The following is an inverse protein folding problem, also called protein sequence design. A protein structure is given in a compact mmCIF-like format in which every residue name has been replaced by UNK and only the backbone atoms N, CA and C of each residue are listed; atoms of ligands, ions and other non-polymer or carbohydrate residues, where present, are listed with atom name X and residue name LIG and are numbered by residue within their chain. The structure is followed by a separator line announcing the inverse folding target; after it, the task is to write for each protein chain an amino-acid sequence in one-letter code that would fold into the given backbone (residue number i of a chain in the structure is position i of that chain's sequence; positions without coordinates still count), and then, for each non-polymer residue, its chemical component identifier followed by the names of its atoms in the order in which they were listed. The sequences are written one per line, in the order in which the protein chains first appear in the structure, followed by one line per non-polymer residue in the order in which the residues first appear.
data_IF_211200716674
#
_entry.id   IF_211200716674
#
_cell.length_a   1.000
_cell.length_b   1.000
_cell.length_c   1.000
_cell.angle_alpha   90.00
_cell.angle_beta   90.00
_cell.angle_gamma   90.00
#
_symmetry.space_group_name_H-M   'P 1'
#
loop_
_entity.id
_entity.type
_entity.pdbx_description
1 polymer ?
#
# COMPACT_ATOMS: atom_id res chain seq x y z
N UNK A 1 2.55 38.99 91.95
CA UNK A 1 4.18 38.49 92.58
C UNK A 1 4.20 37.64 92.26
N UNK A 2 5.34 37.61 90.98
CA UNK A 2 6.92 37.29 90.98
C UNK A 2 7.13 35.95 92.18
N UNK A 3 7.50 34.52 91.39
CA UNK A 3 8.48 34.42 91.67
C UNK A 3 9.17 33.34 90.07
N UNK A 4 9.82 33.18 89.29
CA UNK A 4 10.70 32.34 88.94
C UNK A 4 11.27 30.84 89.36
N UNK A 5 11.28 30.02 89.81
CA UNK A 5 13.01 29.26 90.18
C UNK A 5 13.41 28.70 88.54
N UNK A 6 14.34 28.84 88.20
CA UNK A 6 15.39 28.03 87.27
C UNK A 6 16.04 27.07 88.20
N UNK A 7 16.18 25.98 87.76
CA UNK A 7 17.19 25.44 86.61
C UNK A 7 17.98 23.90 86.64
N UNK A 8 18.35 23.54 85.37
CA UNK A 8 19.08 22.02 85.45
C UNK A 8 19.03 20.77 85.82
N UNK A 9 19.25 19.92 85.46
CA UNK A 9 20.14 18.43 84.79
C UNK A 9 19.80 18.11 84.04
N UNK A 10 20.88 17.96 82.50
CA UNK A 10 21.44 16.45 82.36
C UNK A 10 20.86 15.37 82.23
N UNK A 11 20.90 14.41 81.18
CA UNK A 11 20.75 13.15 81.15
C UNK A 11 19.26 12.41 80.47
N UNK A 12 19.08 11.45 79.12
CA UNK A 12 19.87 10.34 78.83
C UNK A 12 19.62 10.55 77.12
N UNK A 13 20.39 10.07 76.14
CA UNK A 13 20.62 9.49 74.91
C UNK A 13 18.95 8.98 74.71
N UNK A 14 18.14 8.66 73.78
CA UNK A 14 17.43 8.06 72.72
C UNK A 14 17.56 8.51 71.14
N UNK A 15 18.22 7.70 70.54
CA UNK A 15 17.93 7.64 69.06
C UNK A 15 17.06 6.81 68.31
N UNK A 16 16.02 7.90 68.24
CA UNK A 16 14.89 7.93 67.28
C UNK A 16 14.98 8.60 65.95
N UNK A 17 16.04 8.55 65.19
CA UNK A 17 15.97 8.78 63.61
C UNK A 17 14.82 8.07 63.21
N UNK A 18 13.69 8.64 63.40
CA UNK A 18 13.03 8.70 62.44
C UNK A 18 12.97 8.92 60.81
N UNK A 19 13.78 7.66 60.35
CA UNK A 19 13.85 8.10 58.79
C UNK A 19 12.63 8.25 58.37
N UNK A 20 12.29 9.30 58.20
CA UNK A 20 11.45 8.90 57.20
C UNK A 20 11.58 8.52 55.88
N UNK A 21 11.62 7.51 55.21
CA UNK A 21 11.87 6.50 53.90
C UNK A 21 10.90 7.20 53.26
N UNK A 22 10.62 8.25 52.94
CA UNK A 22 9.82 8.55 51.64
C UNK A 22 9.98 7.64 50.41
N UNK A 23 8.98 7.10 50.18
CA UNK A 23 9.21 5.84 49.33
C UNK A 23 9.20 6.63 48.20
N UNK A 24 10.50 6.51 47.81
CA UNK A 24 11.05 7.16 46.78
C UNK A 24 10.37 7.12 45.42
N UNK A 25 9.77 8.20 45.11
CA UNK A 25 8.87 8.04 44.07
C UNK A 25 10.13 7.18 43.05
N UNK A 26 9.67 6.18 42.57
CA UNK A 26 10.33 5.49 41.15
C UNK A 26 8.88 6.53 40.31
N UNK A 27 10.02 7.96 39.53
CA UNK A 27 9.75 8.93 38.61
C UNK A 27 9.93 7.71 37.23
N UNK A 28 9.18 6.72 37.18
CA UNK A 28 9.10 6.16 36.05
C UNK A 28 9.30 7.56 34.77
N UNK A 29 10.66 7.16 33.92
CA UNK A 29 10.94 7.69 32.74
C UNK A 29 9.49 8.47 32.26
N UNK A 30 8.52 9.32 32.78
CA UNK A 30 7.58 9.54 32.07
C UNK A 30 8.61 10.08 30.84
N UNK A 31 7.89 9.54 29.65
CA UNK A 31 8.42 10.27 28.57
C UNK A 31 8.21 11.66 28.06
N UNK A 32 8.40 12.34 26.80
CA UNK A 32 8.55 13.82 27.10
C UNK A 32 6.89 14.29 27.03
N UNK A 33 6.11 15.46 27.94
CA UNK A 33 5.14 15.23 27.60
C UNK A 33 4.82 16.24 26.44
N UNK A 34 3.71 16.07 25.75
CA UNK A 34 3.31 16.79 24.61
C UNK A 34 1.72 17.45 24.82
N UNK A 35 0.77 16.85 25.43
CA UNK A 35 -0.41 17.01 26.49
C UNK A 35 -0.42 16.23 27.41
N UNK A 36 -1.33 17.20 29.10
CA UNK A 36 -1.64 16.93 29.68
C UNK A 36 -3.00 17.03 29.96
N UNK A 37 -3.78 16.54 30.35
CA UNK A 37 -5.39 16.39 30.86
C UNK A 37 -5.69 15.55 32.18
N UNK A 38 -6.37 16.10 32.81
CA UNK A 38 -6.85 15.50 33.92
C UNK A 38 -5.51 15.00 34.95
N UNK A 39 -5.39 13.49 34.97
CA UNK A 39 -4.65 12.83 35.32
C UNK A 39 -3.46 12.29 34.83
N UNK A 40 -3.96 12.32 32.90
CA UNK A 40 -3.68 11.73 32.05
C UNK A 40 -2.29 12.76 31.34
N UNK A 41 -1.54 11.59 30.72
CA UNK A 41 -0.25 12.40 29.52
C UNK A 41 0.17 12.15 28.73
N UNK A 42 -0.12 12.42 27.06
CA UNK A 42 0.45 11.89 26.00
C UNK A 42 1.95 12.19 25.60
N UNK A 43 2.99 11.30 25.92
CA UNK A 43 4.04 12.11 25.70
C UNK A 43 4.44 11.39 24.42
N UNK A 44 5.79 12.07 23.73
CA UNK A 44 6.48 12.16 22.43
C UNK A 44 6.77 10.68 21.97
N UNK A 45 6.85 9.86 22.93
CA UNK A 45 6.98 8.59 22.48
C UNK A 45 5.62 7.32 21.58
N UNK A 46 4.73 7.32 22.36
CA UNK A 46 3.54 7.62 21.91
C UNK A 46 2.87 8.51 21.04
N UNK A 47 2.99 9.40 21.44
CA UNK A 47 2.87 9.90 19.39
C UNK A 47 3.83 9.55 18.43
N UNK A 48 5.10 8.96 18.15
CA UNK A 48 5.76 8.73 17.66
C UNK A 48 5.05 7.28 17.09
N UNK A 49 5.27 6.60 18.43
CA UNK A 49 4.91 5.32 18.05
C UNK A 49 3.18 4.74 17.42
N UNK A 50 2.27 5.67 17.15
CA UNK A 50 1.28 5.88 16.92
C UNK A 50 1.48 6.69 15.69
N UNK A 51 2.13 7.55 15.46
CA UNK A 51 3.12 7.82 14.09
C UNK A 51 3.51 6.59 13.06
N UNK A 52 4.00 5.88 13.76
CA UNK A 52 4.95 4.72 12.93
C UNK A 52 3.82 3.75 12.27
N UNK A 53 2.61 3.68 12.92
CA UNK A 53 1.08 2.75 12.63
C UNK A 53 0.47 3.11 11.46
N UNK A 54 1.00 4.76 11.48
CA UNK A 54 -0.01 5.09 10.32
C UNK A 54 0.60 4.53 8.66
N UNK A 55 -0.11 4.66 7.40
CA UNK A 55 -0.13 4.54 6.49
C UNK A 55 1.14 5.86 6.06
N UNK A 56 1.96 5.19 4.84
CA UNK A 56 2.58 6.18 4.67
C UNK A 56 2.43 7.76 4.63
N UNK A 57 1.45 7.52 3.54
CA UNK A 57 0.98 8.75 3.60
C UNK A 57 0.19 9.88 4.24
N UNK A 58 0.11 9.16 5.23
CA UNK A 58 -0.50 9.99 6.26
C UNK A 58 0.75 10.68 7.43
N UNK A 59 1.63 9.64 7.50
CA UNK A 59 2.92 9.70 8.43
C UNK A 59 3.41 10.93 7.59
N UNK A 60 3.56 11.41 7.11
CA UNK A 60 3.70 12.83 6.23
C UNK A 60 2.83 14.14 6.52
N UNK A 61 1.83 13.79 6.69
CA UNK A 61 0.92 15.04 7.17
C UNK A 61 0.72 15.23 8.62
N UNK A 62 0.84 13.93 9.40
CA UNK A 62 0.66 13.92 10.61
C UNK A 62 2.02 14.68 11.38
N UNK A 63 3.21 14.85 10.41
CA UNK A 63 4.71 15.22 11.22
C UNK A 63 4.61 16.40 10.81
N UNK A 64 4.25 16.96 9.38
CA UNK A 64 3.80 18.26 9.10
C UNK A 64 3.17 19.03 10.45
N UNK A 65 2.08 18.55 10.59
CA UNK A 65 0.66 19.35 11.54
C UNK A 65 0.54 18.12 13.33
N UNK A 66 2.21 18.37 13.49
CA UNK A 66 2.37 17.91 14.57
C UNK A 66 1.24 18.23 15.57
N UNK A 67 0.73 19.63 15.78
CA UNK A 67 0.18 19.66 16.97
C UNK A 67 -1.17 19.34 16.75
N UNK A 68 -2.10 19.01 15.40
CA UNK A 68 -3.04 18.72 15.38
C UNK A 68 -3.45 17.05 15.49
N UNK A 69 -1.76 16.53 15.23
CA UNK A 69 -1.44 14.87 15.45
C UNK A 69 -1.89 14.67 16.99
N UNK A 70 -1.34 15.56 17.81
CA UNK A 70 -1.16 15.26 19.29
C UNK A 70 -2.84 15.43 19.75
N UNK A 71 -3.23 16.86 19.28
CA UNK A 71 -4.72 17.03 19.79
C UNK A 71 -5.71 16.21 19.34
N UNK A 72 -6.02 15.14 18.31
CA UNK A 72 -6.48 14.06 17.85
C UNK A 72 -6.72 13.08 18.88
N UNK A 73 -5.31 12.76 18.85
CA UNK A 73 -4.84 11.22 20.19
C UNK A 73 -5.69 11.90 21.31
N UNK A 74 -5.88 13.40 22.27
CA UNK A 74 -6.18 13.74 23.45
C UNK A 74 -7.69 13.36 23.31
N UNK A 75 -8.44 13.92 22.11
CA UNK A 75 -9.46 13.56 21.30
C UNK A 75 -10.47 12.49 21.31
N UNK A 76 -9.07 11.13 21.00
CA UNK A 76 -9.21 9.44 20.76
C UNK A 76 -9.26 9.48 22.25
N UNK A 77 -8.67 9.83 23.26
CA UNK A 77 -8.67 9.60 24.63
C UNK A 77 -9.79 9.53 25.72
N UNK A 78 -10.33 10.93 24.92
CA UNK A 78 -11.93 11.07 26.05
C UNK A 78 -12.75 10.13 25.13
N UNK A 79 -12.76 10.50 24.15
CA UNK A 79 -13.96 9.48 23.22
C UNK A 79 -13.82 7.58 24.27
N UNK A 80 -12.73 7.35 23.94
CA UNK A 80 -12.32 5.77 24.28
C UNK A 80 -13.14 6.25 26.14
N UNK A 81 -12.30 6.53 26.71
CA UNK A 81 -13.12 6.74 28.39
C UNK A 81 -14.55 6.77 28.00
N UNK A 82 -15.37 8.16 27.67
CA UNK A 82 -16.98 8.07 27.58
C UNK A 82 -17.42 6.87 27.23
N UNK A 83 -16.62 6.02 26.16
CA UNK A 83 -17.43 4.57 25.60
C UNK A 83 -16.75 3.44 27.01
N UNK A 84 -16.04 3.87 27.25
CA UNK A 84 -15.87 2.85 28.66
C UNK A 84 -16.94 3.01 29.67
N UNK A 85 -17.08 3.79 30.09
CA UNK A 85 -17.79 4.71 31.11
C UNK A 85 -19.28 4.13 30.68
N UNK A 86 -19.93 4.58 29.79
CA UNK A 86 -20.73 3.88 29.13
C UNK A 86 -21.25 1.94 28.81
N UNK A 87 -19.89 1.26 28.73
CA UNK A 87 -19.73 0.06 29.16
C UNK A 87 -20.08 -0.09 27.16
N UNK A 88 -19.65 0.84 26.42
CA UNK A 88 -19.67 0.15 25.00
C UNK A 88 -19.42 -0.74 24.33
N UNK A 89 -18.13 -1.66 24.72
CA UNK A 89 -17.50 -2.61 24.75
C UNK A 89 -18.44 -3.92 25.32
N UNK A 90 -19.67 -3.42 25.58
CA UNK A 90 -21.13 -4.67 26.33
C UNK A 90 -21.95 -4.72 25.52
N UNK A 91 -22.09 -4.17 24.47
CA UNK A 91 -23.16 -3.81 23.36
C UNK A 91 -23.19 -5.29 22.75
N UNK A 92 -24.20 -5.77 22.30
CA UNK A 92 -23.32 -7.26 21.38
C UNK A 92 -22.75 -7.35 20.04
N UNK A 93 -23.33 -5.94 19.29
CA UNK A 93 -22.41 -5.86 17.86
C UNK A 93 -21.41 -5.08 18.26
N UNK A 94 -21.22 -4.56 19.30
CA UNK A 94 -19.72 -4.58 19.59
C UNK A 94 -18.64 -6.18 20.42
N UNK A 95 -19.14 -6.31 20.92
CA UNK A 95 -18.78 -7.54 21.68
C UNK A 95 -18.77 -8.77 20.36
N UNK A 96 -19.32 -8.95 19.61
CA UNK A 96 -19.56 -10.04 17.90
C UNK A 96 -18.25 -9.12 17.25
N UNK A 97 -18.22 -7.71 16.94
CA UNK A 97 -16.72 -7.43 16.45
C UNK A 97 -15.80 -7.15 17.22
N UNK A 98 -15.51 -7.21 18.17
CA UNK A 98 -14.42 -7.14 19.31
C UNK A 98 -13.71 -9.16 19.02
N UNK A 99 -14.67 -9.72 19.11
CA UNK A 99 -14.84 -11.71 18.83
C UNK A 99 -14.38 -12.02 17.42
N UNK A 100 -14.56 -11.31 16.71
CA UNK A 100 -14.59 -11.35 15.07
C UNK A 100 -13.32 -10.61 14.74
N UNK A 101 -12.86 -9.81 15.45
CA UNK A 101 -11.45 -9.13 14.83
C UNK A 101 -10.19 -9.81 15.57
N UNK A 102 -10.53 -10.24 17.18
CA UNK A 102 -9.52 -11.61 18.21
C UNK A 102 -9.69 -12.54 17.02
N UNK A 103 -10.56 -13.76 16.64
CA UNK A 103 -10.29 -14.61 16.14
C UNK A 103 -9.64 -14.74 14.90
N UNK A 104 -9.52 -13.28 13.81
CA UNK A 104 -8.59 -12.96 13.03
C UNK A 104 -6.95 -12.87 13.34
N UNK A 105 -6.58 -11.58 14.03
CA UNK A 105 -5.51 -11.37 14.43
C UNK A 105 -4.51 -12.77 15.07
N UNK A 106 -5.57 -13.24 16.08
CA UNK A 106 -4.74 -14.40 16.44
C UNK A 106 -4.34 -15.75 15.37
N UNK A 107 -5.21 -15.64 13.81
CA UNK A 107 -4.87 -16.54 13.03
C UNK A 107 -3.74 -16.04 12.64
N UNK A 108 -4.31 -15.10 11.62
CA UNK A 108 -3.15 -14.03 11.25
C UNK A 108 -1.47 -14.05 12.05
N UNK A 109 -1.51 -14.12 13.42
CA UNK A 109 -0.52 -14.17 14.18
C UNK A 109 0.22 -15.59 14.17
N UNK A 110 -0.65 -16.23 14.08
CA UNK A 110 -0.30 -18.08 14.00
C UNK A 110 0.33 -18.34 13.18
N UNK A 111 -0.08 -17.98 11.86
CA UNK A 111 0.42 -18.35 10.15
C UNK A 111 1.95 -17.50 10.32
N UNK A 112 2.05 -16.11 10.86
CA UNK A 112 3.27 -15.14 11.14
C UNK A 112 4.51 -16.27 11.46
N UNK A 113 3.92 -16.58 12.95
CA UNK A 113 4.79 -17.36 13.27
C UNK A 113 5.37 -18.46 13.09
N UNK A 114 3.97 -19.53 12.59
CA UNK A 114 4.55 -20.57 12.39
C UNK A 114 4.73 -21.13 11.18
N UNK A 115 4.69 -20.05 9.95
CA UNK A 115 4.91 -20.39 8.80
C UNK A 115 5.46 -18.84 7.88
N UNK A 116 5.47 -18.03 8.15
CA UNK A 116 6.49 -16.80 7.73
C UNK A 116 7.53 -16.89 8.48
N UNK A 117 7.72 -16.64 9.84
CA UNK A 117 9.03 -16.62 10.28
C UNK A 117 9.63 -18.15 9.94
N UNK A 118 9.42 -19.35 9.82
CA UNK A 118 10.00 -20.36 9.95
C UNK A 118 10.51 -20.41 8.01
N UNK A 119 10.06 -19.99 7.30
CA UNK A 119 10.57 -20.27 6.17
C UNK A 119 11.77 -19.57 6.18
N UNK A 120 12.54 -20.34 5.26
CA UNK A 120 13.56 -19.35 4.75
C UNK A 120 13.88 -19.91 3.51
N UNK A 121 13.76 -18.66 2.58
CA UNK A 121 13.88 -18.91 1.20
C UNK A 121 15.85 -18.84 0.65
N UNK A 122 15.97 -19.58 -0.26
CA UNK A 122 17.32 -19.68 -0.82
C UNK A 122 17.13 -18.40 -2.00
N UNK A 123 17.98 -17.56 -2.11
CA UNK A 123 18.30 -16.81 -2.74
C UNK A 123 18.09 -17.14 -4.48
N UNK A 124 18.87 -18.64 -4.31
CA UNK A 124 19.28 -19.26 -5.61
C UNK A 124 18.10 -19.88 -6.35
N UNK A 125 16.89 -20.53 -5.14
CA UNK A 125 15.25 -20.55 -5.87
C UNK A 125 14.94 -19.29 -6.17
N UNK A 126 14.87 -18.48 -5.38
CA UNK A 126 14.40 -17.17 -6.34
C UNK A 126 14.58 -17.02 -7.75
N UNK A 127 16.22 -17.03 -8.20
CA UNK A 127 16.74 -16.63 -9.27
C UNK A 127 16.44 -17.68 -9.75
N UNK A 128 16.52 -18.74 -9.78
CA UNK A 128 15.99 -19.64 -10.52
C UNK A 128 14.43 -19.93 -11.24
N UNK A 129 13.39 -19.49 -10.17
CA UNK A 129 12.15 -19.20 -10.70
C UNK A 129 12.47 -18.41 -11.94
N UNK A 130 12.68 -17.00 -11.08
CA UNK A 130 12.60 -15.61 -11.91
C UNK A 130 13.51 -16.22 -13.43
N UNK A 131 14.53 -16.80 -13.44
CA UNK A 131 15.40 -17.73 -15.37
C UNK A 131 13.83 -18.33 -15.68
N UNK A 132 13.64 -19.39 -15.20
CA UNK A 132 12.43 -19.98 -15.47
C UNK A 132 11.05 -19.72 -16.38
N UNK A 133 10.83 -18.49 -15.47
CA UNK A 133 9.45 -17.78 -15.58
C UNK A 133 9.39 -16.45 -16.35
N UNK A 134 10.88 -15.92 -16.74
CA UNK A 134 10.74 -14.81 -17.43
C UNK A 134 10.16 -14.21 -18.30
N UNK A 135 9.48 -14.83 -19.24
CA UNK A 135 8.24 -14.25 -19.93
C UNK A 135 6.98 -14.10 -19.06
N UNK A 136 6.68 -14.25 -17.57
CA UNK A 136 5.99 -14.00 -16.90
C UNK A 136 6.18 -12.67 -16.10
N UNK A 137 7.30 -12.30 -16.38
CA UNK A 137 7.89 -11.60 -15.25
C UNK A 137 8.06 -9.57 -16.27
N UNK A 138 7.95 -10.14 -18.19
CA UNK A 138 8.81 -9.29 -18.77
C UNK A 138 7.20 -8.48 -19.61
N UNK A 139 7.11 -7.22 -19.90
CA UNK A 139 6.10 -6.94 -20.69
C UNK A 139 6.64 -7.46 -21.92
N UNK A 140 5.11 -8.12 -22.81
CA UNK A 140 5.49 -8.92 -23.71
C UNK A 140 5.48 -7.84 -24.74
N UNK A 141 6.03 -7.95 -26.01
CA UNK A 141 5.94 -7.90 -27.06
C UNK A 141 4.79 -7.21 -27.97
N UNK A 142 4.68 -5.51 -27.62
CA UNK A 142 3.41 -5.29 -28.35
C UNK A 142 3.71 -4.67 -29.55
N UNK A 143 2.99 -5.53 -30.38
CA UNK A 143 2.83 -4.10 -32.04
C UNK A 143 1.59 -3.93 -32.28
N UNK A 144 1.75 -2.64 -33.45
CA UNK A 144 0.56 -1.93 -33.51
C UNK A 144 0.55 -1.94 -34.88
N UNK A 145 -0.08 -1.84 -35.85
CA UNK A 145 -0.47 -1.91 -36.93
C UNK A 145 -1.73 -1.69 -37.78
N UNK A 146 -1.99 -1.48 -38.45
CA UNK A 146 -3.11 -1.13 -39.75
C UNK A 146 -2.96 -1.96 -40.96
N UNK A 147 -4.12 -2.52 -41.37
CA UNK A 147 -4.54 -2.76 -41.90
C UNK A 147 -5.93 -2.32 -42.85
N UNK A 148 -6.10 -3.01 -44.17
CA UNK A 148 -6.99 -3.06 -45.30
C UNK A 148 -7.23 -4.57 -45.94
N UNK A 149 -8.67 -4.39 -45.66
CA UNK A 149 -9.32 -6.38 -45.76
C UNK A 149 -9.87 -5.64 -46.94
N UNK A 150 -9.92 -7.03 -48.27
CA UNK A 150 -10.78 -6.99 -49.06
C UNK A 150 -11.28 -8.28 -49.27
N UNK A 151 -12.37 -8.40 -50.18
CA UNK A 151 -12.93 -9.76 -50.33
C UNK A 151 -12.57 -10.31 -51.37
N UNK A 152 -11.69 -9.67 -52.31
CA UNK A 152 -11.29 -10.79 -53.50
C UNK A 152 -9.34 -10.27 -53.39
N UNK A 153 -8.69 -11.33 -53.82
CA UNK A 153 -6.85 -10.82 -53.62
C UNK A 153 -6.82 -10.20 -54.92
N UNK A 154 -7.59 -10.16 -56.11
CA UNK A 154 -7.52 -8.74 -57.05
C UNK A 154 -7.14 -7.47 -56.40
N UNK A 155 -8.14 -7.19 -56.11
CA UNK A 155 -8.67 -6.14 -55.13
C UNK A 155 -7.36 -5.61 -54.22
N UNK A 156 -7.13 -6.46 -53.38
CA UNK A 156 -6.17 -6.55 -52.44
C UNK A 156 -4.90 -5.86 -52.89
N UNK A 157 -4.21 -6.40 -53.87
CA UNK A 157 -3.38 -6.35 -55.26
C UNK A 157 -3.75 -5.01 -55.67
N UNK A 158 -4.45 -4.69 -56.13
CA UNK A 158 -4.75 -2.76 -57.01
C UNK A 158 -4.79 -2.22 -55.76
N UNK A 159 -5.26 -2.44 -54.79
CA UNK A 159 -4.47 -1.19 -53.44
C UNK A 159 -3.20 -1.55 -53.58
N UNK A 160 -2.48 -2.75 -52.91
CA UNK A 160 -1.14 -2.54 -52.71
C UNK A 160 -0.60 -1.73 -53.68
N UNK A 161 -0.86 -1.90 -54.98
CA UNK A 161 0.05 -1.15 -56.25
C UNK A 161 -0.22 0.07 -55.77
N UNK A 162 -1.29 0.57 -55.30
CA UNK A 162 -1.37 2.15 -55.54
C UNK A 162 -0.71 2.39 -54.44
N UNK A 163 -0.48 2.00 -53.08
CA UNK A 163 0.24 2.39 -51.97
C UNK A 163 1.67 2.11 -52.70
N UNK A 164 2.05 1.32 -53.14
CA UNK A 164 3.62 1.07 -53.54
C UNK A 164 3.94 2.44 -54.60
N UNK A 165 2.87 3.00 -55.49
CA UNK A 165 2.91 4.05 -56.04
C UNK A 165 2.79 5.35 -55.23
N UNK A 166 2.40 5.97 -53.81
CA UNK A 166 2.47 6.40 -52.58
C UNK A 166 1.53 7.04 -52.33
N UNK A 167 0.03 6.58 -52.70
CA UNK A 167 -1.50 6.55 -52.34
C UNK A 167 -1.44 6.49 -50.53
N UNK A 168 -1.86 7.46 -50.23
CA UNK A 168 -1.95 7.40 -48.62
C UNK A 168 -2.78 6.42 -48.14
N UNK A 169 -2.42 4.77 -47.07
CA UNK A 169 -2.58 3.99 -46.77
C UNK A 169 -3.81 4.32 -46.13
N UNK A 170 -3.90 5.36 -45.10
CA UNK A 170 -4.85 5.46 -44.29
C UNK A 170 -6.47 5.95 -44.86
N UNK A 171 -6.27 6.79 -46.13
CA UNK A 171 -7.36 7.00 -46.58
C UNK A 171 -7.95 5.97 -47.74
N UNK A 172 -6.80 5.16 -47.81
CA UNK A 172 -7.06 3.93 -48.87
C UNK A 172 -8.00 3.17 -48.00
N UNK A 173 -7.81 2.40 -46.76
CA UNK A 173 -8.31 1.80 -45.89
C UNK A 173 -9.55 2.26 -45.30
N UNK A 174 -9.52 3.31 -45.49
CA UNK A 174 -11.15 3.99 -44.78
C UNK A 174 -12.05 4.15 -46.25
N UNK A 175 -11.67 3.97 -47.18
CA UNK A 175 -12.26 4.12 -48.58
C UNK A 175 -12.52 2.84 -48.85
N UNK A 176 -11.74 2.02 -48.81
CA UNK A 176 -12.33 0.40 -49.75
C UNK A 176 -11.93 -0.19 -48.65
N UNK A 177 -11.56 -0.60 -47.39
CA UNK A 177 -11.30 -2.06 -46.71
C UNK A 177 -12.96 -1.99 -46.02
N UNK A 178 -12.96 -3.63 -45.97
CA UNK A 178 -14.43 -3.89 -45.80
C UNK A 178 -14.34 -4.12 -44.37
N UNK A 179 -13.05 -4.12 -44.03
CA UNK A 179 -13.37 -4.28 -42.26
C UNK A 179 -13.79 -3.30 -41.22
N UNK A 180 -13.97 -3.68 -39.77
CA UNK A 180 -14.64 -2.43 -39.15
C UNK A 180 -13.32 -1.59 -38.83
N UNK A 181 -12.49 -1.78 -38.75
CA UNK A 181 -11.56 -0.74 -38.48
C UNK A 181 -11.28 0.72 -39.63
N UNK A 182 -11.89 -0.11 -40.77
CA UNK A 182 -12.07 0.98 -42.14
C UNK A 182 -12.23 2.59 -41.41
N UNK A 183 -12.55 3.16 -40.28
CA UNK A 183 -13.15 4.19 -39.76
C UNK A 183 -12.14 5.14 -39.24
N UNK A 184 -11.07 3.99 -38.64
CA UNK A 184 -9.94 4.60 -38.35
C UNK A 184 -8.45 4.34 -39.12
N UNK A 185 -8.68 4.04 -40.42
CA UNK A 185 -7.88 4.10 -41.42
C UNK A 185 -6.85 2.72 -41.17
N UNK A 186 -7.73 2.01 -41.09
CA UNK A 186 -7.31 0.32 -40.34
C UNK A 186 -6.81 0.22 -39.20
N UNK A 187 -6.51 1.35 -38.42
CA UNK A 187 -5.57 0.94 -36.55
C UNK A 187 -6.37 0.04 -36.18
N UNK A 188 -6.18 -0.89 -35.98
CA UNK A 188 -6.34 -2.32 -34.80
C UNK A 188 -5.74 -2.33 -33.65
N UNK A 189 -4.85 -1.23 -33.49
CA UNK A 189 -4.53 -1.04 -31.94
C UNK A 189 -3.01 -1.55 -31.60
N UNK A 190 -2.98 -1.91 -30.28
CA UNK A 190 -1.49 -2.55 -29.98
C UNK A 190 -1.92 -3.84 -29.78
N UNK A 191 -1.53 -4.99 -29.92
CA UNK A 191 -2.00 -6.44 -29.43
C UNK A 191 -0.55 -7.23 -29.48
N UNK A 192 -0.71 -8.02 -28.58
CA UNK A 192 0.31 -8.87 -28.47
C UNK A 192 0.27 -10.36 -28.97
N UNK A 193 1.21 -11.18 -28.94
CA UNK A 193 1.23 -12.55 -29.80
C UNK A 193 -0.04 -13.65 -29.06
N UNK A 194 -0.66 -14.44 -30.10
CA UNK A 194 -1.93 -14.97 -29.61
C UNK A 194 -3.27 -13.82 -29.39
N UNK A 195 -3.09 -12.94 -29.53
CA UNK A 195 -4.84 -12.47 -29.63
C UNK A 195 -5.25 -12.02 -31.43
N UNK A 196 -4.14 -12.63 -32.48
CA UNK A 196 -4.94 -12.00 -33.26
C UNK A 196 -4.87 -13.73 -34.61
N UNK A 197 -5.85 -13.27 -35.00
CA UNK A 197 -6.09 -14.81 -36.41
C UNK A 197 -4.76 -15.30 -36.79
N UNK A 198 -4.46 -16.76 -36.62
CA UNK A 198 -2.67 -16.96 -36.77
C UNK A 198 -1.96 -16.99 -37.97
N UNK A 199 -2.89 -16.64 -39.23
CA UNK A 199 -2.45 -16.35 -40.69
C UNK A 199 -2.02 -14.79 -40.76
N UNK A 200 -2.60 -13.83 -40.02
CA UNK A 200 -2.57 -12.24 -39.59
C UNK A 200 -1.34 -12.04 -38.91
N UNK A 201 -0.98 -13.05 -37.57
CA UNK A 201 -0.07 -12.92 -36.36
C UNK A 201 1.43 -13.14 -37.27
N UNK A 202 1.52 -14.22 -37.63
CA UNK A 202 2.30 -14.76 -38.96
C UNK A 202 3.02 -13.88 -39.65
N UNK A 203 2.46 -13.33 -40.22
CA UNK A 203 2.75 -11.84 -40.99
C UNK A 203 2.94 -10.34 -40.50
N UNK A 204 1.96 -10.49 -39.66
CA UNK A 204 2.55 -9.05 -38.91
C UNK A 204 3.84 -9.08 -37.75
N UNK A 205 4.27 -10.08 -37.34
CA UNK A 205 5.58 -10.44 -36.90
C UNK A 205 6.89 -10.20 -37.43
N UNK A 206 6.49 -10.64 -38.69
CA UNK A 206 8.07 -10.44 -39.41
C UNK A 206 8.31 -9.26 -40.10
N UNK A 207 7.13 -8.21 -39.81
CA UNK A 207 7.53 -7.20 -40.13
C UNK A 207 8.44 -6.06 -39.21
N UNK A 208 9.21 -5.29 -40.05
CA UNK A 208 9.48 -4.08 -39.40
C UNK A 208 8.93 -2.97 -39.19
N UNK A 209 9.20 -1.88 -38.22
CA UNK A 209 8.72 -1.09 -37.91
C UNK A 209 8.33 0.10 -39.41
N UNK A 210 7.35 -0.04 -40.03
CA UNK A 210 6.94 0.86 -41.15
C UNK A 210 7.04 0.18 -42.61
N UNK A 211 7.18 -1.30 -42.40
CA UNK A 211 6.74 -2.33 -43.63
C UNK A 211 5.51 -2.28 -43.44
N UNK A 212 5.53 -2.91 -44.72
CA UNK A 212 4.16 -3.15 -45.51
C UNK A 212 3.88 -4.66 -45.55
N UNK A 213 3.35 -5.68 -45.43
CA UNK A 213 3.16 -7.00 -45.60
C UNK A 213 2.77 -6.98 -47.15
N UNK A 214 3.14 -8.61 -47.94
CA UNK A 214 2.86 -8.74 -49.40
C UNK A 214 1.19 -9.41 -49.14
N UNK A 215 0.83 -9.11 -50.32
CA UNK A 215 -0.59 -9.33 -49.55
C UNK A 215 -1.20 -11.06 -49.18
N UNK A 216 -1.92 -11.10 -48.32
CA UNK A 216 -1.83 -12.79 -48.01
C UNK A 216 -3.35 -12.59 -47.74
N UNK A 217 -3.84 -14.25 -47.60
CA UNK A 217 -5.37 -14.44 -47.49
C UNK A 217 -5.20 -14.71 -45.92
N UNK A 218 -6.21 -14.68 -45.51
CA UNK A 218 -6.83 -14.92 -44.30
C UNK A 218 -8.17 -16.05 -44.28
N UNK A 219 -8.35 -16.64 -43.13
CA UNK A 219 -9.51 -17.20 -43.09
C UNK A 219 -11.22 -16.83 -43.36
#
# INVERSE_FOLDING_TARGET
MRRKLKTNLFTLLALASVLCVLPGCHLKKEGTPLARFDSETITQEEAVEKLRSLPKEIQGIAFRQKKDFVQEMVNERFLVREAERRQIKNLPDVKALLESAYRKIIAAKLIEIEVDRKIKWDPNDVAQYYDSHKEEFMTPLLLKASHILMSTEEEANAIKAQIDLGADFEALARSRSTDNTATRGGDIGYFQKGQLIPEFEAEAFKLKKGEMSPVFKTQ
#
